data_IF_969711069239
#
_entry.id   IF_969711069239
#
_cell.length_a   1.000
_cell.length_b   1.000
_cell.length_c   1.000
_cell.angle_alpha   90.00
_cell.angle_beta   90.00
_cell.angle_gamma   90.00
#
_symmetry.space_group_name_H-M   'P 1'
#
loop_
_entity.id
_entity.type
_entity.pdbx_description
1 polymer ?
#
# COMPACT_ATOMS: atom_id res chain seq x y z
N UNK A 1 1.95 2.60 23.43
CA UNK A 1 3.24 2.15 22.28
C UNK A 1 3.03 1.40 20.84
N UNK A 2 2.01 0.66 21.10
CA UNK A 2 2.09 0.21 19.52
C UNK A 2 1.85 1.29 18.70
N UNK A 3 0.86 2.61 18.88
CA UNK A 3 1.28 3.44 17.42
C UNK A 3 2.56 3.80 17.46
N UNK A 4 3.44 4.25 18.48
CA UNK A 4 4.96 4.81 18.16
C UNK A 4 5.23 3.72 17.61
N UNK A 5 5.69 2.67 18.39
CA UNK A 5 6.22 1.98 16.83
C UNK A 5 6.07 1.34 16.14
N UNK A 6 4.80 1.89 15.56
CA UNK A 6 4.11 2.03 14.38
C UNK A 6 4.68 3.25 13.28
N UNK A 7 4.63 4.02 14.03
CA UNK A 7 5.28 5.24 13.60
C UNK A 7 6.56 5.38 13.49
N UNK A 8 7.33 4.73 14.28
CA UNK A 8 9.19 4.48 13.90
C UNK A 8 9.18 3.55 12.36
N UNK A 9 8.41 2.94 12.78
CA UNK A 9 8.93 1.46 11.59
C UNK A 9 8.28 1.80 10.18
N UNK A 10 7.45 3.01 10.45
CA UNK A 10 6.54 3.65 9.19
C UNK A 10 7.78 4.30 8.58
N UNK A 11 8.75 5.15 8.92
CA UNK A 11 9.97 5.79 8.52
C UNK A 11 11.14 5.03 7.58
N UNK A 12 11.13 3.38 8.21
CA UNK A 12 11.93 2.71 7.43
C UNK A 12 11.06 1.76 6.26
N UNK A 13 9.82 1.69 6.41
CA UNK A 13 8.65 0.64 5.74
C UNK A 13 8.84 1.49 4.16
N UNK A 14 8.73 3.45 4.69
CA UNK A 14 8.16 4.43 3.53
C UNK A 14 9.38 4.51 2.59
N UNK A 15 10.81 4.11 2.95
CA UNK A 15 12.17 4.14 2.02
C UNK A 15 12.13 2.89 1.55
N UNK A 16 12.04 1.69 2.24
CA UNK A 16 11.60 0.69 1.35
C UNK A 16 10.77 0.44 0.31
N UNK A 17 9.56 0.93 0.48
CA UNK A 17 8.42 1.13 0.25
C UNK A 17 8.51 1.96 -1.59
N UNK A 18 9.09 3.24 -1.10
CA UNK A 18 9.29 4.41 -2.31
C UNK A 18 10.20 3.71 -3.42
N UNK A 19 11.56 2.85 -2.62
CA UNK A 19 12.25 2.09 -3.86
C UNK A 19 11.78 1.55 -4.55
N UNK A 20 11.26 0.29 -3.92
CA UNK A 20 10.24 -0.16 -4.15
C UNK A 20 8.97 -0.23 -5.72
N UNK A 21 8.43 0.91 -5.09
CA UNK A 21 7.52 1.45 -6.18
C UNK A 21 8.73 1.93 -7.72
N UNK A 22 9.22 2.48 -6.89
CA UNK A 22 10.41 2.83 -7.88
C UNK A 22 11.05 2.19 -9.49
N UNK A 23 11.04 0.78 -8.68
CA UNK A 23 11.74 -0.14 -9.44
C UNK A 23 10.55 -0.86 -10.21
N UNK A 24 9.43 -0.92 -9.93
CA UNK A 24 8.27 -1.51 -10.51
C UNK A 24 8.06 -0.48 -11.60
N UNK A 25 7.46 0.69 -11.45
CA UNK A 25 7.19 1.56 -12.65
C UNK A 25 8.36 1.73 -14.05
N UNK A 26 9.66 1.64 -13.40
CA UNK A 26 10.74 1.93 -14.38
C UNK A 26 10.86 0.23 -14.80
N UNK A 27 10.14 -0.86 -14.43
CA UNK A 27 10.24 -2.31 -14.90
C UNK A 27 8.83 -2.24 -16.23
N UNK A 28 7.73 -1.64 -15.58
CA UNK A 28 6.38 -1.62 -16.26
C UNK A 28 7.22 -0.86 -17.44
N UNK A 29 6.94 0.39 -17.58
CA UNK A 29 7.06 1.55 -18.84
C UNK A 29 8.38 1.83 -18.62
N UNK A 30 9.48 1.57 -18.43
CA UNK A 30 11.06 2.01 -18.75
C UNK A 30 11.55 2.60 -19.97
N UNK A 31 10.98 2.62 -20.76
CA UNK A 31 11.19 2.65 -22.27
C UNK A 31 10.42 4.35 -22.22
N UNK A 32 9.80 4.94 -21.82
CA UNK A 32 8.98 5.51 -22.17
C UNK A 32 9.12 6.44 -20.80
N UNK A 33 9.18 6.19 -19.52
CA UNK A 33 9.66 7.14 -18.67
C UNK A 33 10.86 7.00 -18.00
N UNK A 34 11.38 7.86 -17.66
CA UNK A 34 12.67 8.71 -17.94
C UNK A 34 12.48 9.37 -15.87
N UNK A 35 13.63 8.77 -15.25
CA UNK A 35 13.58 9.63 -13.89
C UNK A 35 14.74 10.95 -14.11
N UNK A 36 14.15 11.90 -13.16
CA UNK A 36 15.34 12.66 -13.31
C UNK A 36 15.54 13.03 -12.08
N UNK A 37 16.58 14.11 -11.78
CA UNK A 37 17.07 14.54 -10.46
C UNK A 37 17.82 13.13 -9.77
N UNK A 38 18.10 13.64 -8.14
CA UNK A 38 18.51 12.70 -7.56
C UNK A 38 17.47 11.62 -6.71
N UNK A 39 17.44 10.69 -6.84
CA UNK A 39 17.44 9.65 -5.37
C UNK A 39 17.19 10.18 -4.04
N UNK A 40 17.05 11.56 -3.53
CA UNK A 40 16.88 12.15 -2.28
C UNK A 40 15.58 12.15 -1.63
N UNK A 41 15.03 11.17 -0.88
CA UNK A 41 14.01 11.10 0.26
C UNK A 41 14.49 10.95 1.57
N UNK A 42 14.47 11.99 1.98
CA UNK A 42 15.31 12.54 3.34
C UNK A 42 13.90 12.33 4.41
N UNK A 43 12.95 12.72 3.98
CA UNK A 43 11.46 13.01 4.98
C UNK A 43 10.61 11.92 4.51
N UNK A 44 9.80 11.05 5.54
CA UNK A 44 9.07 10.19 5.08
C UNK A 44 7.69 11.01 4.95
N UNK A 45 6.94 10.46 4.15
CA UNK A 45 5.75 11.66 3.54
C UNK A 45 4.63 11.45 5.17
N UNK A 46 4.07 12.12 5.45
CA UNK A 46 3.22 12.21 6.41
C UNK A 46 1.69 11.17 5.62
N UNK A 47 1.58 11.23 4.89
CA UNK A 47 0.18 9.84 4.59
C UNK A 47 0.53 8.49 4.87
N UNK A 48 1.86 8.18 4.75
CA UNK A 48 2.61 7.14 4.88
C UNK A 48 2.61 6.76 5.79
N UNK A 49 3.45 7.58 6.71
CA UNK A 49 3.34 7.21 8.66
C UNK A 49 1.83 7.48 9.29
N UNK A 50 1.02 8.18 9.07
CA UNK A 50 -0.32 8.25 9.30
C UNK A 50 -1.17 7.08 8.87
N UNK A 51 -1.19 6.95 7.74
CA UNK A 51 -1.85 5.29 6.85
C UNK A 51 -1.13 4.42 7.74
N UNK A 52 -0.39 4.28 7.82
CA UNK A 52 0.50 2.86 8.44
C UNK A 52 0.18 2.73 10.08
N UNK A 53 0.78 3.76 10.57
CA UNK A 53 -0.10 4.34 12.31
C UNK A 53 -1.53 4.28 12.60
N UNK A 54 -1.99 4.68 11.36
CA UNK A 54 -3.78 3.72 11.53
C UNK A 54 -4.25 2.51 11.31
N UNK A 55 -3.61 1.85 9.94
CA UNK A 55 -3.89 0.48 9.91
C UNK A 55 -3.30 -0.22 10.88
N UNK A 56 -2.35 -0.40 11.51
CA UNK A 56 -1.55 -1.55 12.69
C UNK A 56 -2.06 -1.70 13.61
N UNK A 57 -2.56 -0.66 14.47
CA UNK A 57 -3.48 -0.61 15.72
C UNK A 57 -4.83 -1.63 15.43
N UNK A 58 -5.65 -0.93 14.63
CA UNK A 58 -6.61 -1.59 13.39
C UNK A 58 -6.60 -2.85 12.76
N UNK A 59 -5.71 -3.08 12.36
CA UNK A 59 -5.98 -4.15 12.10
C UNK A 59 -5.29 -5.10 13.18
N UNK A 60 -4.59 -4.76 14.38
CA UNK A 60 -4.00 -5.51 15.21
C UNK A 60 -5.41 -5.41 15.95
N UNK A 61 -6.39 -4.68 16.29
CA UNK A 61 -7.87 -4.59 16.82
C UNK A 61 -9.28 -5.67 16.62
N UNK A 62 -9.01 -5.84 14.68
CA UNK A 62 -9.37 -6.46 14.54
C UNK A 62 -9.30 -8.11 14.40
N UNK A 63 -8.17 -8.39 14.29
CA UNK A 63 -7.31 -9.48 14.28
C UNK A 63 -7.28 -10.54 16.07
N UNK A 64 -7.45 -9.63 16.44
CA UNK A 64 -7.25 -10.16 18.31
C UNK A 64 -8.40 -10.72 18.34
N UNK A 65 -9.04 -10.60 17.30
CA UNK A 65 -10.68 -11.93 17.91
C UNK A 65 -10.43 -12.84 17.48
N UNK A 66 -9.33 -13.65 16.86
CA UNK A 66 -9.07 -14.59 15.79
C UNK A 66 -8.39 -15.39 16.62
N UNK A 67 -8.32 -17.32 16.59
CA UNK A 67 -7.62 -18.09 17.22
C UNK A 67 -6.46 -17.87 16.71
N UNK A 68 -5.52 -18.22 17.59
CA UNK A 68 -4.01 -18.08 17.41
C UNK A 68 -3.34 -19.16 16.27
N UNK A 69 -4.06 -19.51 15.43
CA UNK A 69 -3.59 -20.25 14.30
C UNK A 69 -4.25 -19.66 13.11
N UNK A 70 -5.77 -18.75 12.90
CA UNK A 70 -6.20 -18.29 11.85
C UNK A 70 -5.98 -16.57 11.87
N UNK A 71 -5.54 -15.83 12.54
CA UNK A 71 -4.55 -14.71 12.60
C UNK A 71 -3.50 -14.67 11.68
N UNK A 72 -2.49 -15.44 11.94
CA UNK A 72 -1.11 -15.56 11.13
C UNK A 72 -1.48 -15.98 9.43
N UNK A 73 -2.31 -17.02 8.89
CA UNK A 73 -3.26 -17.22 7.89
C UNK A 73 -3.74 -15.73 7.37
N UNK A 74 -4.54 -14.94 8.03
CA UNK A 74 -4.76 -13.40 8.13
C UNK A 74 -3.75 -12.76 7.44
N UNK A 75 -3.11 -12.16 8.24
CA UNK A 75 -1.58 -11.26 8.58
C UNK A 75 -1.33 -11.74 7.14
N UNK A 76 -1.08 -13.17 6.56
CA UNK A 76 0.11 -13.70 5.42
C UNK A 76 -1.16 -13.10 4.23
N UNK A 77 -2.51 -12.94 4.22
CA UNK A 77 -3.27 -12.72 3.06
C UNK A 77 -3.21 -11.58 2.78
N UNK A 78 -3.40 -10.98 4.04
CA UNK A 78 -3.49 -8.86 3.58
C UNK A 78 -2.30 -8.71 3.49
N UNK A 79 -0.90 -9.48 3.52
CA UNK A 79 0.47 -9.03 3.46
C UNK A 79 0.47 -9.22 1.35
N UNK A 80 0.04 -10.54 0.72
CA UNK A 80 0.09 -10.77 -0.52
C UNK A 80 -0.89 -9.53 -1.43
N UNK A 81 -1.97 -9.44 -0.48
CA UNK A 81 -2.84 -8.53 -1.20
C UNK A 81 -2.61 -7.05 -1.10
N UNK A 82 -1.83 -6.76 -0.08
CA UNK A 82 -1.25 -5.70 -0.04
C UNK A 82 0.21 -5.78 -1.51
N UNK A 83 0.55 -6.33 -1.29
CA UNK A 83 1.55 -6.87 -2.71
C UNK A 83 1.18 -6.73 -3.90
N UNK A 84 0.49 -7.64 -3.86
CA UNK A 84 -0.45 -7.77 -5.18
C UNK A 84 -1.25 -6.40 -5.75
N UNK A 85 -2.30 -5.57 -4.93
CA UNK A 85 -2.54 -4.29 -4.92
C UNK A 85 -1.45 -3.34 -4.98
N UNK A 86 -0.49 -3.22 -4.66
CA UNK A 86 0.86 -2.29 -4.71
C UNK A 86 1.25 -2.49 -6.33
N UNK A 87 1.36 -3.64 -6.76
CA UNK A 87 1.93 -4.11 -8.49
C UNK A 87 0.66 -3.53 -9.10
N UNK A 88 -1.12 -4.11 -8.68
CA UNK A 88 -1.59 -3.42 -10.14
C UNK A 88 -1.48 -1.85 -10.09
N UNK A 89 -1.56 -1.39 -9.03
CA UNK A 89 -1.98 0.24 -8.95
C UNK A 89 -0.64 0.80 -9.48
N UNK A 90 1.04 -0.01 -9.07
CA UNK A 90 2.21 0.65 -9.35
C UNK A 90 2.21 0.66 -11.37
N UNK A 91 1.63 -0.60 -11.55
CA UNK A 91 1.51 -0.93 -13.45
C UNK A 91 0.46 0.10 -13.97
N UNK A 92 -0.93 0.56 -13.15
CA UNK A 92 -1.90 1.32 -13.89
C UNK A 92 -1.49 2.39 -14.13
N UNK A 93 -0.68 3.06 -12.46
CA UNK A 93 -0.26 4.44 -12.58
C UNK A 93 0.69 4.42 -13.86
N UNK A 94 2.12 3.37 -13.90
CA UNK A 94 2.89 3.96 -14.99
C UNK A 94 2.05 4.02 -16.78
N UNK A 95 1.41 3.36 -16.69
CA UNK A 95 0.39 3.01 -18.02
C UNK A 95 -0.25 4.47 -18.02
N UNK A 96 -1.16 5.12 -17.24
CA UNK A 96 -1.76 6.42 -16.99
C UNK A 96 -0.93 7.45 -17.24
N UNK A 97 0.41 7.83 -17.01
CA UNK A 97 1.21 8.71 -16.76
C UNK A 97 1.68 9.37 -18.32
N UNK A 98 2.11 8.57 -19.23
CA UNK A 98 1.98 8.52 -20.97
C UNK A 98 0.84 8.84 -21.46
N UNK A 99 -0.38 8.05 -21.10
CA UNK A 99 -1.58 8.32 -21.55
C UNK A 99 -1.95 9.73 -21.11
N UNK A 100 -1.20 10.55 -20.29
CA UNK A 100 -2.10 11.87 -20.10
C UNK A 100 -1.31 12.57 -20.54
N UNK A 101 0.27 12.13 -21.51
CA UNK A 101 0.91 13.35 -22.27
C UNK A 101 0.41 13.37 -23.74
N UNK A 102 -0.74 13.51 -24.15
CA UNK A 102 -0.89 13.23 -25.32
C UNK A 102 -0.04 14.18 -26.41
N UNK A 103 0.62 15.71 -25.68
CA UNK A 103 1.28 16.40 -26.07
C UNK A 103 2.90 16.00 -26.06
N UNK A 104 3.29 14.95 -25.00
CA UNK A 104 5.04 15.03 -25.56
C UNK A 104 5.36 14.76 -26.91
N UNK A 105 6.03 15.91 -27.41
CA UNK A 105 6.90 15.63 -29.19
C UNK A 105 7.44 14.21 -28.91
N UNK A 106 8.28 13.75 -27.78
CA UNK A 106 8.96 12.25 -28.03
C UNK A 106 8.67 11.15 -27.10
N UNK A 107 7.26 10.85 -27.09
CA UNK A 107 6.31 9.59 -26.59
C UNK A 107 7.22 9.61 -25.29
N UNK A 108 7.86 10.39 -24.62
CA UNK A 108 8.97 10.12 -22.99
C UNK A 108 7.92 11.13 -22.24
N UNK A 109 8.03 10.53 -21.18
CA UNK A 109 7.24 11.56 -20.32
C UNK A 109 8.77 11.45 -19.10
N UNK A 110 9.11 12.79 -18.74
CA UNK A 110 10.21 12.92 -17.29
C UNK A 110 9.41 13.11 -15.82
N UNK A 111 9.32 12.26 -15.54
CA UNK A 111 9.40 12.06 -14.01
C UNK A 111 10.57 12.57 -12.85
N UNK A 112 10.12 14.00 -12.13
CA UNK A 112 11.38 13.80 -10.99
C UNK A 112 11.12 12.66 -10.06
N UNK A 113 11.95 12.17 -9.10
CA UNK A 113 12.25 10.97 -8.11
C UNK A 113 11.33 11.50 -6.89
N UNK A 114 11.09 13.01 -6.50
CA UNK A 114 10.27 13.62 -6.12
C UNK A 114 8.72 13.97 -6.15
N UNK A 115 8.46 13.35 -7.09
CA UNK A 115 7.13 13.05 -7.91
C UNK A 115 6.59 12.13 -8.23
N UNK A 116 7.58 10.84 -7.49
CA UNK A 116 6.71 9.52 -8.06
C UNK A 116 5.57 9.86 -7.14
N UNK A 117 3.80 9.52 -7.40
CA UNK A 117 3.07 9.44 -6.39
C UNK A 117 2.94 7.87 -5.61
N UNK A 118 3.99 7.39 -5.04
CA UNK A 118 3.86 6.47 -4.14
C UNK A 118 3.35 6.34 -3.11
N UNK A 119 2.62 7.52 -2.62
CA UNK A 119 1.83 7.73 -1.44
C UNK A 119 0.70 7.08 -1.72
N UNK A 120 0.25 7.49 -2.62
CA UNK A 120 -1.19 7.44 -3.58
C UNK A 120 -1.10 5.82 -3.29
N UNK A 121 -0.22 5.25 -3.88
CA UNK A 121 -0.42 3.25 -3.73
C UNK A 121 -0.47 2.70 -2.79
N UNK A 122 0.54 2.94 -1.75
CA UNK A 122 0.48 2.67 -0.22
C UNK A 122 -0.49 2.98 0.47
N UNK A 123 -1.24 4.19 0.01
CA UNK A 123 -2.71 4.01 1.03
C UNK A 123 -3.57 3.58 0.69
N UNK A 124 -3.85 3.61 -1.31
CA UNK A 124 -4.79 2.64 -1.39
C UNK A 124 -4.80 0.98 -0.86
N UNK A 125 -3.34 0.51 -1.16
CA UNK A 125 -3.17 -1.00 -0.91
C UNK A 125 -3.50 -1.23 0.75
N UNK A 126 -3.45 -0.13 1.23
CA UNK A 126 -3.36 -0.13 2.91
C UNK A 126 -4.96 -0.44 3.11
N UNK A 127 -5.60 0.15 2.16
CA UNK A 127 -7.43 0.86 2.35
C UNK A 127 -7.72 -1.12 1.69
N UNK A 128 -7.08 -1.01 0.66
CA UNK A 128 -7.85 -3.01 0.28
C UNK A 128 -7.73 -4.02 1.30
N UNK A 129 -5.99 -4.14 1.89
CA UNK A 129 -5.99 -5.10 3.03
C UNK A 129 -6.80 -4.76 3.54
N UNK A 130 -7.43 -3.30 4.46
CA UNK A 130 -8.35 -3.05 5.85
C UNK A 130 -9.52 -3.21 5.44
N UNK A 131 -10.41 -3.25 4.53
CA UNK A 131 -11.21 -3.37 3.53
C UNK A 131 -11.50 -4.93 3.65
N UNK A 132 -10.37 -6.04 3.49
CA UNK A 132 -10.56 -7.63 3.27
C UNK A 132 -10.77 -7.79 4.54
N UNK A 133 -9.98 -6.71 5.31
CA UNK A 133 -10.29 -7.23 7.29
C UNK A 133 -11.83 -6.73 7.74
N UNK A 134 -12.08 -6.01 7.10
CA UNK A 134 -13.68 -5.46 7.38
C UNK A 134 -14.83 -6.84 7.10
N UNK A 135 -14.67 -6.99 6.04
CA UNK A 135 -15.35 -7.93 5.29
C UNK A 135 -15.54 -8.93 5.67
N UNK A 136 -13.99 -10.09 6.43
CA UNK A 136 -14.32 -10.94 6.98
C UNK A 136 -14.78 -10.87 8.39
N UNK A 137 -14.54 -9.76 9.10
CA UNK A 137 -14.66 -9.70 10.27
C UNK A 137 -16.63 -9.59 10.25
N UNK A 138 -17.02 -9.06 9.73
CA UNK A 138 -18.25 -8.62 9.47
C UNK A 138 -18.59 -10.17 8.82
N UNK A 139 -18.77 -10.75 7.74
CA UNK A 139 -19.61 -12.67 8.01
C UNK A 139 -19.25 -13.28 8.92
N UNK A 140 -18.22 -13.29 9.60
CA UNK A 140 -17.56 -13.87 11.19
C UNK A 140 -18.91 -13.49 12.68
N UNK A 141 -19.04 -12.03 12.50
CA UNK A 141 -20.27 -11.05 12.88
C UNK A 141 -21.28 -12.08 12.87
N UNK A 142 -22.36 -12.03 11.25
CA UNK A 142 -23.46 -12.80 11.24
C UNK A 142 -23.31 -14.21 11.55
N UNK A 143 -22.12 -14.84 11.47
CA UNK A 143 -21.99 -16.37 11.40
C UNK A 143 -22.36 -16.65 12.66
N UNK A 144 -21.58 -15.74 13.61
CA UNK A 144 -21.99 -15.73 15.54
C UNK A 144 -23.47 -15.59 15.61
N UNK A 145 -24.09 -14.31 15.33
CA UNK A 145 -25.31 -14.02 15.39
C UNK A 145 -26.55 -15.49 14.88
N UNK A 146 -26.19 -16.14 14.01
CA UNK A 146 -26.86 -17.12 13.82
C UNK A 146 -27.02 -18.06 14.54
N UNK A 147 -25.81 -18.25 15.22
CA UNK A 147 -25.42 -19.72 16.01
C UNK A 147 -25.79 -19.55 17.43
N UNK A 148 -26.32 -18.22 17.95
CA UNK A 148 -26.79 -17.90 18.96
C UNK A 148 -28.25 -17.70 19.17
N UNK A 149 -28.95 -17.26 17.78
CA UNK A 149 -30.65 -17.94 17.86
C UNK A 149 -31.08 -19.15 17.50
N UNK A 150 -30.60 -20.12 17.93
CA UNK A 150 -30.65 -21.54 17.71
C UNK A 150 -30.58 -22.07 19.32
#
# INVERSE_FOLDING_TARGET
MLILVAAWSSTFIDQLYWQWVTRLMKRFNGSHLKFAGKPFHLFPMLKVVYGFSIFVPVAFWLLRNYFKRDWLLHLIIILLLFIASTVLISWAQSSLLPAGCTVCNDGIYTIFYNKVPYDGCFVSSLAIGLFYLLIITFLRFKKRKNRGAL
#
